data_IF_498388003224
#
_entry.id   IF_498388003224
#
_cell.length_a   1.000
_cell.length_b   1.000
_cell.length_c   1.000
_cell.angle_alpha   90.00
_cell.angle_beta   90.00
_cell.angle_gamma   90.00
#
_symmetry.space_group_name_H-M   'P 1'
#
loop_
_entity.id
_entity.type
_entity.pdbx_description
1 polymer ?
#
# COMPACT_ATOMS: atom_id res chain seq x y z
N UNK A 1 71.35 -6.65 33.00
CA UNK A 1 70.33 -6.51 33.60
C UNK A 1 69.26 -5.70 32.41
N UNK A 2 68.41 -6.45 31.66
CA UNK A 2 67.64 -5.84 31.01
C UNK A 2 66.30 -5.60 31.39
N UNK A 3 65.65 -4.62 31.75
CA UNK A 3 64.49 -3.96 32.41
C UNK A 3 63.51 -4.58 31.10
N UNK A 4 62.30 -5.66 31.85
CA UNK A 4 60.85 -5.92 30.75
C UNK A 4 59.81 -5.05 31.17
N UNK A 5 59.68 -3.62 31.72
CA UNK A 5 58.63 -2.50 31.82
C UNK A 5 58.03 -2.11 30.79
N UNK A 6 58.16 -2.71 29.24
CA UNK A 6 57.35 -1.16 28.19
C UNK A 6 56.62 -2.16 27.23
N UNK A 7 55.69 -3.68 27.58
CA UNK A 7 54.75 -3.18 26.86
C UNK A 7 53.57 -3.48 27.16
N UNK A 8 53.15 -3.03 28.04
CA UNK A 8 51.68 -2.95 28.88
C UNK A 8 50.82 -1.40 28.22
N UNK A 9 51.40 -0.78 27.79
CA UNK A 9 50.85 0.59 27.66
C UNK A 9 50.19 0.64 26.29
N UNK A 10 50.41 -0.24 25.14
CA UNK A 10 50.18 -0.14 23.90
C UNK A 10 48.38 -0.66 23.43
N UNK A 11 48.47 -1.94 24.46
CA UNK A 11 46.99 -2.62 23.93
C UNK A 11 46.13 -1.42 25.24
N UNK A 12 46.01 -0.85 26.17
CA UNK A 12 44.95 -0.35 26.33
C UNK A 12 44.54 0.85 25.62
N UNK A 13 45.68 1.40 24.76
CA UNK A 13 45.17 2.47 23.55
C UNK A 13 44.88 2.32 22.72
N UNK A 14 44.79 1.10 22.02
CA UNK A 14 43.80 0.10 20.83
C UNK A 14 42.96 -0.22 20.90
N UNK A 15 42.33 -0.56 22.08
CA UNK A 15 40.98 -1.18 22.52
C UNK A 15 40.21 0.21 22.54
N UNK A 16 40.63 1.24 23.20
CA UNK A 16 39.96 2.41 22.96
C UNK A 16 38.96 3.34 21.97
N UNK A 17 40.55 3.19 20.71
CA UNK A 17 40.35 3.20 19.55
C UNK A 17 39.22 2.84 19.48
N UNK A 18 39.21 1.47 19.36
CA UNK A 18 38.61 0.43 18.28
C UNK A 18 37.05 0.95 19.25
N UNK A 19 36.92 1.26 20.38
CA UNK A 19 35.71 1.61 21.10
C UNK A 19 34.74 2.97 20.37
N UNK A 20 35.30 3.94 20.28
CA UNK A 20 35.51 4.95 19.41
C UNK A 20 34.85 4.44 17.73
N UNK A 21 35.59 4.06 16.96
CA UNK A 21 35.29 3.07 16.00
C UNK A 21 34.28 3.24 15.69
N UNK A 22 33.66 1.97 16.69
CA UNK A 22 32.63 1.40 16.94
C UNK A 22 31.51 2.09 17.27
N UNK A 23 31.46 2.95 18.33
CA UNK A 23 30.24 3.53 18.56
C UNK A 23 29.82 4.70 17.50
N UNK A 24 30.79 5.21 16.23
CA UNK A 24 30.59 6.12 15.41
C UNK A 24 30.17 5.33 13.99
N UNK A 25 30.43 3.78 14.05
CA UNK A 25 29.65 2.83 13.23
C UNK A 25 28.16 2.19 13.24
N UNK A 26 27.94 2.06 14.71
CA UNK A 26 26.88 1.45 15.25
C UNK A 26 25.46 2.37 15.11
N UNK A 27 25.55 3.49 15.10
CA UNK A 27 24.61 4.25 15.42
C UNK A 27 23.89 4.60 13.19
N UNK A 28 25.13 4.54 12.16
CA UNK A 28 24.81 4.48 11.20
C UNK A 28 24.33 3.47 10.34
N UNK A 29 24.78 1.89 11.31
CA UNK A 29 24.49 0.83 10.71
C UNK A 29 23.01 0.33 11.15
N UNK A 30 22.47 1.15 12.33
CA UNK A 30 21.32 0.79 13.05
C UNK A 30 20.34 1.57 12.31
N UNK A 31 20.57 3.03 11.60
CA UNK A 31 19.57 3.78 10.82
C UNK A 31 19.49 3.18 9.56
N UNK A 32 20.38 2.32 8.67
CA UNK A 32 20.21 2.10 7.61
C UNK A 32 19.36 0.48 7.95
N UNK A 33 19.34 -0.40 9.00
CA UNK A 33 18.69 -1.51 8.92
C UNK A 33 17.36 -0.72 9.44
N UNK A 34 17.16 -0.23 10.51
CA UNK A 34 15.98 -0.08 10.76
C UNK A 34 14.79 0.69 9.16
N UNK A 35 15.51 1.23 8.91
CA UNK A 35 15.12 2.01 7.24
C UNK A 35 14.69 1.32 6.38
N UNK A 36 15.23 -0.43 6.43
CA UNK A 36 15.43 -1.76 5.82
C UNK A 36 13.76 -2.04 6.05
N UNK A 37 13.33 -1.62 7.55
CA UNK A 37 12.34 -2.60 7.60
C UNK A 37 11.17 -1.78 7.93
N UNK A 38 11.25 -0.67 7.35
CA UNK A 38 10.40 0.17 7.22
C UNK A 38 10.25 0.30 5.56
N UNK A 39 11.06 0.06 5.18
CA UNK A 39 10.82 -0.41 3.15
C UNK A 39 9.65 -1.41 3.23
N UNK A 40 10.45 -2.33 3.80
CA UNK A 40 9.65 -3.66 4.01
C UNK A 40 7.99 -3.53 4.29
N UNK A 41 7.56 -3.01 5.30
CA UNK A 41 6.26 -2.53 5.58
C UNK A 41 5.79 -1.50 4.70
N UNK A 42 6.57 -0.63 3.76
CA UNK A 42 5.89 0.12 3.01
C UNK A 42 5.78 -0.58 1.74
N UNK A 43 6.13 -1.78 1.01
CA UNK A 43 6.39 -2.69 0.22
C UNK A 43 4.72 -3.64 0.69
N UNK A 44 4.76 -4.07 1.69
CA UNK A 44 3.70 -4.68 2.33
C UNK A 44 2.42 -4.00 2.46
N UNK A 45 2.53 -2.78 2.50
CA UNK A 45 1.21 -1.93 2.51
C UNK A 45 0.98 -1.70 1.22
N UNK A 46 1.20 -1.53 -0.16
CA UNK A 46 1.47 -1.19 -1.04
C UNK A 46 1.25 -2.61 -1.77
N UNK A 47 1.34 -3.92 -1.73
CA UNK A 47 1.12 -5.30 -2.03
C UNK A 47 -0.57 -5.41 -1.43
N UNK A 48 -1.09 -5.23 0.12
CA UNK A 48 -2.38 -4.79 0.27
C UNK A 48 -3.32 -4.29 -0.07
N UNK A 49 -2.98 -3.17 -0.39
CA UNK A 49 -3.94 -1.72 -1.32
C UNK A 49 -3.90 -2.26 -2.92
N UNK A 50 -3.11 -3.06 -3.81
CA UNK A 50 -3.29 -3.48 -4.77
C UNK A 50 -4.03 -4.78 -4.20
N UNK A 51 -4.14 -5.56 -3.49
CA UNK A 51 -4.89 -6.67 -3.99
C UNK A 51 -6.43 -6.23 -3.29
N UNK A 52 -6.54 -5.40 -2.23
CA UNK A 52 -7.84 -4.64 -2.13
C UNK A 52 -8.35 -3.99 -3.12
N UNK A 53 -7.71 -3.09 -3.88
CA UNK A 53 -8.27 -2.90 -5.50
C UNK A 53 -8.73 -3.96 -6.11
N UNK A 54 -7.84 -4.91 -6.69
CA UNK A 54 -8.53 -6.11 -7.38
C UNK A 54 -9.64 -7.01 -6.69
N UNK A 55 -9.46 -7.12 -5.43
CA UNK A 55 -10.62 -7.51 -4.93
C UNK A 55 -12.31 -6.60 -4.69
N UNK A 56 -12.23 -5.29 -4.59
CA UNK A 56 -13.21 -4.34 -4.88
C UNK A 56 -13.55 -4.40 -6.58
N UNK A 57 -12.68 -4.75 -7.81
CA UNK A 57 -13.04 -4.46 -9.10
C UNK A 57 -13.37 -5.62 -9.06
N UNK A 58 -13.58 -7.18 -8.68
CA UNK A 58 -14.09 -8.59 -8.52
C UNK A 58 -15.21 -8.54 -8.49
N UNK A 59 -15.79 -7.63 -7.36
CA UNK A 59 -16.81 -7.49 -7.39
C UNK A 59 -17.65 -6.53 -8.04
N UNK A 60 -17.27 -5.51 -8.40
CA UNK A 60 -18.15 -4.43 -9.07
C UNK A 60 -18.15 -4.79 -10.65
N UNK A 61 -17.56 -6.51 -11.08
CA UNK A 61 -17.47 -6.50 -12.45
C UNK A 61 -19.57 -7.32 -12.34
N UNK A 62 -19.87 -8.04 -10.32
CA UNK A 62 -20.82 -8.37 -10.72
C UNK A 62 -21.94 -8.03 -9.82
N UNK A 63 -21.62 -6.81 -9.13
CA UNK A 63 -22.44 -6.14 -8.31
C UNK A 63 -21.77 -4.96 -8.57
N UNK A 64 -23.09 -3.77 -9.47
CA UNK A 64 -22.59 -2.31 -9.13
C UNK A 64 -23.12 -1.47 -7.96
N UNK A 65 -23.57 -1.93 -6.67
CA UNK A 65 -23.19 -1.72 -5.69
C UNK A 65 -22.09 -1.16 -4.95
N UNK A 66 -22.19 0.35 -5.05
CA UNK A 66 -20.88 0.96 -4.65
C UNK A 66 -20.31 0.92 -3.10
N UNK A 67 -21.44 1.09 -2.38
CA UNK A 67 -21.32 0.79 -1.05
C UNK A 67 -20.77 -0.34 -0.33
N UNK A 68 -21.38 -1.62 -1.28
CA UNK A 68 -21.07 -3.14 -1.12
C UNK A 68 -19.30 -3.04 -1.20
N UNK A 69 -18.75 -2.50 -2.54
CA UNK A 69 -18.02 -2.52 -2.96
C UNK A 69 -16.85 -2.14 -2.48
N UNK A 70 -16.79 -0.99 -1.79
CA UNK A 70 -16.17 0.10 -0.87
C UNK A 70 -15.92 -0.65 0.15
N UNK A 71 -17.09 -1.39 0.77
CA UNK A 71 -16.95 -2.06 2.29
C UNK A 71 -16.01 -3.25 2.08
N UNK A 72 -15.94 -3.98 0.91
CA UNK A 72 -15.44 -5.45 0.76
C UNK A 72 -14.09 -4.74 0.60
N UNK A 73 -13.74 -3.86 -0.66
CA UNK A 73 -12.81 -3.81 -0.36
C UNK A 73 -11.69 -3.06 0.68
N UNK A 74 -12.25 -2.15 1.37
CA UNK A 74 -11.57 -1.75 2.73
C UNK A 74 -11.29 -2.94 3.64
N UNK A 75 -11.92 -4.00 3.71
CA UNK A 75 -11.82 -5.06 4.73
C UNK A 75 -10.71 -6.10 4.69
N UNK A 76 -10.37 -5.94 3.31
CA UNK A 76 -8.99 -6.02 2.41
C UNK A 76 -7.52 -5.51 3.56
N UNK A 77 -7.83 -4.02 3.77
CA UNK A 77 -6.76 -3.40 4.02
C UNK A 77 -7.15 -3.10 5.93
N UNK A 78 -7.52 -4.16 6.27
CA UNK A 78 -7.95 -3.86 7.84
C UNK A 78 -6.35 -4.80 8.59
N UNK A 79 -5.47 -5.17 8.10
CA UNK A 79 -4.30 -5.42 8.44
C UNK A 79 -3.17 -4.47 8.75
N UNK A 80 -3.77 -3.66 8.06
CA UNK A 80 -2.51 -2.34 7.31
C UNK A 80 -2.88 -1.22 8.32
N UNK A 81 -2.29 -0.39 9.09
CA UNK A 81 -1.97 0.76 9.57
C UNK A 81 -2.25 1.90 8.07
N UNK A 82 -3.22 2.38 7.46
CA UNK A 82 -3.44 3.07 6.31
C UNK A 82 -3.44 4.40 7.42
N UNK A 83 -3.25 5.76 6.83
CA UNK A 83 -3.87 6.67 7.46
C UNK A 83 -4.53 7.10 6.11
N UNK A 84 -6.15 7.28 6.63
CA UNK A 84 -7.32 7.46 5.30
C UNK A 84 -7.09 7.05 4.37
N UNK A 85 -7.43 5.46 4.18
CA UNK A 85 -7.43 4.70 3.15
C UNK A 85 -9.02 5.81 1.92
N UNK A 86 -8.83 5.96 0.90
CA UNK A 86 -9.99 6.55 0.04
C UNK A 86 -9.89 5.19 -0.63
N UNK A 87 -11.65 4.53 -1.77
CA UNK A 87 -12.16 4.34 -2.35
C UNK A 87 -12.50 4.98 -3.16
N UNK A 88 -12.25 4.75 -4.65
CA UNK A 88 -13.24 5.39 -5.79
C UNK A 88 -13.57 4.19 -6.48
N UNK A 89 -14.76 4.28 -6.90
CA UNK A 89 -15.46 3.03 -7.75
C UNK A 89 -15.92 3.95 -8.83
N UNK A 90 -15.71 3.51 -9.80
CA UNK A 90 -16.42 4.24 -11.09
C UNK A 90 -16.79 3.45 -12.42
N UNK A 91 -17.45 3.44 -13.14
CA UNK A 91 -17.97 2.67 -14.10
C UNK A 91 -17.77 3.14 -15.51
N UNK A 92 -17.08 2.93 -16.50
CA UNK A 92 -16.86 3.83 -17.41
C UNK A 92 -17.23 3.45 -18.94
N UNK A 93 -17.17 3.87 -20.35
CA UNK A 93 -17.22 3.11 -21.38
C UNK A 93 -15.30 2.85 -21.55
N UNK A 94 -15.83 1.34 -22.37
CA UNK A 94 -14.42 0.97 -22.80
C UNK A 94 -14.13 1.63 -24.22
N UNK A 95 -13.11 2.52 -24.55
CA UNK A 95 -12.00 2.59 -25.64
C UNK A 95 -12.01 1.35 -26.65
N UNK A 96 -11.75 1.68 -28.16
CA UNK A 96 -10.97 0.67 -28.97
C UNK A 96 -10.38 0.07 -28.68
N UNK A 97 -9.28 0.77 -27.74
CA UNK A 97 -7.67 0.63 -27.20
C UNK A 97 -8.21 -0.74 -25.91
N UNK A 98 -9.24 -0.69 -25.68
CA UNK A 98 -9.58 -1.67 -23.66
C UNK A 98 -9.50 -0.49 -22.89
N UNK A 99 -9.08 0.58 -22.63
CA UNK A 99 -8.71 1.73 -21.52
C UNK A 99 -10.26 2.01 -21.44
N UNK A 100 -10.07 2.32 -20.21
CA UNK A 100 -11.75 3.23 -19.32
C UNK A 100 -11.84 4.63 -19.84
N UNK A 101 -12.92 5.31 -20.73
CA UNK A 101 -12.83 6.58 -21.03
C UNK A 101 -13.47 7.22 -19.89
N UNK A 102 -12.41 7.62 -19.10
CA UNK A 102 -12.69 9.05 -17.93
C UNK A 102 -13.95 9.64 -17.90
N UNK A 103 -14.19 10.04 -19.19
CA UNK A 103 -15.01 11.32 -19.74
C UNK A 103 -16.02 10.70 -19.98
N UNK A 104 -16.46 9.42 -20.54
CA UNK A 104 -17.62 8.54 -20.23
C UNK A 104 -18.08 7.35 -19.85
N UNK A 105 -19.10 8.43 -18.66
CA UNK A 105 -19.28 7.36 -17.75
C UNK A 105 -20.52 6.43 -18.23
N UNK A 106 -20.68 5.34 -18.00
CA UNK A 106 -21.76 3.92 -18.00
C UNK A 106 -22.61 4.72 -17.76
N UNK A 107 -24.03 5.40 -17.91
CA UNK A 107 -25.05 5.48 -17.21
C UNK A 107 -26.14 4.35 -17.07
N UNK A 108 -25.47 3.08 -18.08
CA UNK A 108 -26.44 1.67 -17.87
C UNK A 108 -25.26 0.89 -18.09
N UNK A 109 -25.15 0.25 -17.14
CA UNK A 109 -24.11 -0.79 -17.05
C UNK A 109 -24.20 -1.60 -18.45
N UNK A 110 -23.51 -1.30 -18.70
CA UNK A 110 -24.05 -2.79 -20.20
C UNK A 110 -22.55 -3.57 -20.71
N UNK A 111 -22.30 -3.81 -22.25
CA UNK A 111 -21.54 -5.25 -21.79
C UNK A 111 -20.16 -5.02 -22.30
N UNK A 112 -19.89 -3.57 -22.60
CA UNK A 112 -18.41 -2.94 -22.61
C UNK A 112 -18.41 -1.33 -21.55
N UNK A 113 -19.04 -2.15 -20.87
CA UNK A 113 -18.30 -1.20 -19.16
C UNK A 113 -17.21 -1.69 -18.51
N UNK A 114 -16.10 -0.70 -17.90
CA UNK A 114 -15.59 -1.32 -17.54
C UNK A 114 -15.25 -0.36 -15.74
N UNK A 115 -15.35 -1.79 -14.65
CA UNK A 115 -15.24 -1.11 -13.51
C UNK A 115 -13.90 -0.57 -13.31
N UNK A 116 -13.73 0.21 -12.69
CA UNK A 116 -12.60 1.01 -12.31
C UNK A 116 -12.49 1.44 -10.63
N UNK A 117 -11.89 0.59 -9.89
CA UNK A 117 -11.42 0.32 -8.54
C UNK A 117 -10.28 1.21 -8.16
N UNK A 118 -9.90 2.47 -7.79
CA UNK A 118 -8.66 3.18 -7.24
C UNK A 118 -8.85 2.85 -5.98
N UNK A 119 -7.65 2.85 -5.06
CA UNK A 119 -7.26 2.93 -3.81
C UNK A 119 -6.29 4.08 -3.65
N UNK A 120 -6.37 4.78 -2.84
CA UNK A 120 -5.42 5.78 -2.56
C UNK A 120 -5.42 5.94 -0.87
N UNK A 121 -4.49 5.93 -0.31
CA UNK A 121 -4.11 5.80 1.45
C UNK A 121 -2.38 6.24 1.15
N UNK A 122 -2.27 6.98 2.77
CA UNK A 122 -1.35 7.49 2.90
C UNK A 122 -0.59 6.54 4.24
N UNK A 123 0.73 6.37 3.67
CA UNK A 123 1.57 5.35 4.74
C UNK A 123 2.60 6.21 5.39
N UNK A 124 2.44 5.89 6.56
CA UNK A 124 3.97 6.79 7.51
C UNK A 124 5.07 6.07 8.27
N UNK A 125 6.28 5.84 7.65
CA UNK A 125 7.59 5.53 8.18
C UNK A 125 7.23 5.68 9.57
N UNK A 126 7.61 4.59 9.91
CA UNK A 126 7.79 4.91 11.79
C UNK A 126 9.17 5.37 12.39
N UNK A 127 9.95 4.57 11.21
CA UNK A 127 11.49 5.47 11.84
C UNK A 127 11.39 7.34 12.35
N UNK A 128 11.32 8.04 13.24
CA UNK A 128 11.49 9.14 13.30
C UNK A 128 12.52 10.46 13.07
N UNK A 129 13.57 9.47 12.01
CA UNK A 129 14.36 10.48 11.18
C UNK A 129 13.53 10.24 9.40
N UNK A 130 13.25 9.10 9.66
CA UNK A 130 13.14 9.06 8.14
C UNK A 130 11.83 9.74 8.21
N UNK A 131 10.73 9.61 8.63
CA UNK A 131 9.31 10.84 8.67
C UNK A 131 9.81 12.08 8.95
N UNK A 132 10.51 12.23 10.01
CA UNK A 132 10.36 13.73 10.03
C UNK A 132 11.40 14.63 8.74
N UNK A 133 12.65 14.14 8.54
CA UNK A 133 13.27 14.08 7.43
C UNK A 133 13.17 14.29 6.07
N UNK A 134 12.81 12.75 5.76
CA UNK A 134 12.27 13.00 4.38
C UNK A 134 10.42 12.14 4.01
N UNK A 135 9.95 12.21 4.91
CA UNK A 135 8.55 12.06 4.66
C UNK A 135 7.43 12.79 5.61
N UNK A 136 7.47 14.13 5.78
CA UNK A 136 7.18 14.66 6.79
C UNK A 136 5.61 15.01 6.46
N UNK A 137 4.88 13.94 5.32
CA UNK A 137 3.45 14.15 5.11
C UNK A 137 3.27 12.52 4.75
N UNK A 138 4.21 11.58 4.88
CA UNK A 138 4.13 10.35 4.60
C UNK A 138 4.32 10.38 2.64
N UNK A 139 3.80 8.83 2.71
CA UNK A 139 3.75 8.30 1.62
C UNK A 139 2.60 7.75 1.10
N UNK A 140 2.14 9.01 -0.36
CA UNK A 140 0.89 8.09 -0.64
C UNK A 140 0.90 7.61 -1.76
N UNK A 141 0.59 6.29 -1.06
CA UNK A 141 0.01 4.93 -2.46
C UNK A 141 -1.10 5.07 -3.00
N UNK A 142 -0.92 4.80 -4.44
CA UNK A 142 -2.51 4.86 -5.02
C UNK A 142 -2.57 3.84 -6.31
N UNK A 143 -3.10 2.77 -6.10
CA UNK A 143 -3.19 1.79 -7.06
C UNK A 143 -4.87 1.51 -7.84
N UNK A 144 -4.64 0.81 -9.08
CA UNK A 144 -6.24 0.77 -9.52
C UNK A 144 -6.20 -0.61 -10.26
N UNK A 145 -7.32 -1.01 -10.01
CA UNK A 145 -8.04 -2.36 -10.74
C UNK A 145 -8.69 -1.84 -11.56
N UNK A 146 -8.54 -2.81 -12.96
CA UNK A 146 -9.34 -2.15 -14.03
C UNK A 146 -10.57 -3.59 -14.37
N UNK A 147 -11.27 -3.89 -14.28
CA UNK A 147 -12.03 -4.99 -14.91
C UNK A 147 -13.09 -5.05 -15.77
N UNK A 148 -13.29 -5.78 -16.63
CA UNK A 148 -14.51 -5.70 -17.65
C UNK A 148 -16.07 -6.07 -16.79
N UNK A 149 -17.00 -5.22 -17.11
CA UNK A 149 -18.34 -5.47 -15.92
C UNK A 149 -18.66 -6.85 -16.80
N UNK A 150 -18.96 -8.29 -15.83
CA UNK A 150 -19.40 -9.35 -16.99
C UNK A 150 -21.11 -9.08 -16.70
N UNK A 151 -21.53 -9.04 -15.17
CA UNK A 151 -23.05 -9.05 -14.82
C UNK A 151 -23.56 -7.95 -14.55
N UNK A 152 -24.44 -7.26 -15.06
CA UNK A 152 -25.21 -5.94 -14.44
C UNK A 152 -26.40 -6.54 -13.04
N UNK A 153 -25.78 -6.08 -11.51
CA UNK A 153 -26.94 -5.71 -10.93
C UNK A 153 -26.45 -4.55 -9.72
N UNK A 154 -27.73 -3.68 -9.62
CA UNK A 154 -29.09 -3.67 -9.66
C UNK A 154 -29.17 -3.92 -11.67
N UNK A 155 -30.48 -4.95 -11.69
CA UNK A 155 -30.68 -4.63 -13.54
C UNK A 155 -32.65 -4.97 -13.00
N UNK A 156 -33.05 -5.02 -13.99
CA UNK A 156 -35.04 -5.24 -14.43
C UNK A 156 -35.54 -6.45 -13.22
N UNK A 157 -34.55 -7.01 -13.28
CA UNK A 157 -34.77 -8.65 -12.50
C UNK A 157 -34.63 -8.25 -10.90
N UNK A 158 -33.84 -7.50 -10.66
CA UNK A 158 -33.07 -7.08 -8.92
C UNK A 158 -32.81 -5.62 -9.23
N UNK A 159 -33.95 -4.80 -8.96
CA UNK A 159 -34.32 -3.47 -9.38
C UNK A 159 -33.85 -2.92 -8.03
N UNK A 160 -33.35 -3.36 -6.45
CA UNK A 160 -32.82 -3.12 -5.52
C UNK A 160 -31.16 -3.44 -5.25
N UNK A 161 -30.42 -3.45 -4.95
CA UNK A 161 -28.53 -3.51 -4.33
C UNK A 161 -28.88 -4.66 -3.35
N UNK A 162 -30.52 -4.55 -2.74
CA UNK A 162 -30.74 -5.71 -1.47
C UNK A 162 -31.01 -7.41 -2.32
N UNK A 163 -31.57 -7.40 -3.71
CA UNK A 163 -31.91 -8.22 -4.12
C UNK A 163 -30.94 -8.81 -5.24
N UNK A 164 -29.58 -8.26 -5.11
CA UNK A 164 -28.81 -8.77 -6.15
C UNK A 164 -28.34 -10.07 -5.33
N UNK A 165 -27.68 -11.10 -6.02
CA UNK A 165 -27.55 -12.59 -5.73
C UNK A 165 -26.44 -12.32 -4.35
N UNK A 166 -26.08 -12.58 -3.32
CA UNK A 166 -25.18 -12.68 -2.49
C UNK A 166 -24.25 -13.38 -2.77
N UNK A 167 -22.69 -13.05 -3.01
CA UNK A 167 -21.63 -13.81 -3.76
C UNK A 167 -21.13 -14.17 -2.59
N UNK A 168 -20.79 -15.95 -2.50
CA UNK A 168 -19.86 -16.63 -1.71
C UNK A 168 -18.83 -15.75 -1.04
#
# INVERSE_FOLDING_TARGET
MRSPFRRHRSQRRDRGQALVEFSLIIPLFLLVFVSLFDLGRAVFAFNTLSNAAREGARIAIVNQDIPTIVKRAKEQTAIVELNDPSVTVGFWQMKDDGTADTTDPCNLVANNCLAVVSFEATYQPITPLISNILFRNGVTFKTTSVLTVEYRCPNKNFPTAAQCPKQP
#
